data_IF_050461684380
#
_entry.id   IF_050461684380
#
_cell.length_a   1.000
_cell.length_b   1.000
_cell.length_c   1.000
_cell.angle_alpha   90.00
_cell.angle_beta   90.00
_cell.angle_gamma   90.00
#
_symmetry.space_group_name_H-M   'P 1'
#
loop_
_entity.id
_entity.type
_entity.pdbx_description
1 polymer ?
#
# COMPACT_ATOMS: atom_id res chain seq x y z
N UNK A 1 18.55 34.22 27.26
CA UNK A 1 19.14 35.12 26.44
C UNK A 1 20.49 35.54 27.67
N UNK A 2 19.80 35.95 28.81
CA UNK A 2 20.83 36.64 29.70
C UNK A 2 22.31 35.07 30.45
N UNK A 3 22.13 33.70 30.26
CA UNK A 3 22.51 33.22 30.37
C UNK A 3 23.87 32.54 29.66
N UNK A 4 23.46 32.97 27.92
CA UNK A 4 24.14 33.01 26.77
C UNK A 4 24.68 34.58 26.38
N UNK A 5 24.61 34.97 27.11
CA UNK A 5 25.45 36.41 26.75
C UNK A 5 24.78 37.29 25.58
N UNK A 6 23.32 36.70 25.15
CA UNK A 6 22.83 37.27 24.24
C UNK A 6 22.40 38.37 23.85
N UNK A 7 22.51 39.25 22.83
CA UNK A 7 21.79 40.70 22.53
C UNK A 7 20.25 40.33 22.94
N UNK A 8 19.28 41.71 23.32
CA UNK A 8 18.35 41.75 22.80
C UNK A 8 17.64 41.98 21.75
N UNK A 9 18.09 42.20 20.24
CA UNK A 9 17.65 42.31 18.98
C UNK A 9 17.66 41.45 18.17
N UNK A 10 17.98 40.27 18.74
CA UNK A 10 18.35 38.87 18.49
C UNK A 10 16.91 38.36 18.37
N UNK A 11 16.82 37.38 17.55
CA UNK A 11 14.92 36.25 17.80
C UNK A 11 15.76 35.16 18.00
N UNK A 12 15.10 34.32 18.96
CA UNK A 12 15.38 33.40 19.50
C UNK A 12 14.25 31.90 19.88
N UNK A 13 14.83 30.96 19.82
CA UNK A 13 13.97 29.83 19.77
C UNK A 13 14.31 28.87 20.74
N UNK A 14 13.18 28.91 21.50
CA UNK A 14 12.80 27.62 22.60
C UNK A 14 11.48 26.47 22.21
N UNK A 15 12.10 25.54 22.90
CA UNK A 15 11.56 24.28 21.81
C UNK A 15 10.68 23.27 23.42
N UNK A 16 9.93 22.91 23.46
CA UNK A 16 9.76 21.81 24.63
C UNK A 16 8.89 20.98 23.81
N UNK A 17 9.07 19.32 24.66
CA UNK A 17 8.48 18.65 24.09
C UNK A 17 8.19 17.59 25.60
N UNK A 18 6.79 17.55 25.40
CA UNK A 18 6.02 16.52 26.72
C UNK A 18 5.31 15.53 26.15
N UNK A 19 5.71 14.35 26.89
CA UNK A 19 4.39 13.04 26.14
C UNK A 19 4.50 12.13 27.31
N UNK A 20 3.84 10.99 27.18
CA UNK A 20 3.73 9.76 27.66
C UNK A 20 3.37 8.43 26.85
N UNK A 21 4.47 7.21 27.25
CA UNK A 21 3.88 6.48 26.60
C UNK A 21 3.04 5.02 27.26
N UNK A 22 2.22 4.58 27.23
CA UNK A 22 1.59 3.41 27.93
C UNK A 22 1.91 2.18 27.41
N UNK A 23 2.00 1.36 27.96
CA UNK A 23 2.82 -0.10 27.96
C UNK A 23 1.00 -0.92 27.37
N UNK A 24 1.52 -2.39 27.17
CA UNK A 24 0.32 -3.22 26.82
C UNK A 24 -1.12 -3.14 28.09
N UNK A 25 0.09 -3.12 29.24
CA UNK A 25 -1.30 -3.12 30.43
C UNK A 25 -1.39 -1.58 30.61
N UNK A 26 -1.38 -0.43 29.86
CA UNK A 26 -2.32 0.62 29.89
C UNK A 26 -1.77 2.08 30.77
N UNK A 27 -1.02 1.53 31.20
CA UNK A 27 0.03 2.12 32.66
C UNK A 27 0.94 3.23 32.22
N UNK A 28 1.62 4.24 32.97
CA UNK A 28 2.91 4.31 32.28
C UNK A 28 3.65 3.97 32.04
N UNK A 29 4.37 3.43 30.75
CA UNK A 29 5.54 2.81 30.38
C UNK A 29 6.92 4.29 30.30
N UNK A 30 6.98 5.33 29.52
CA UNK A 30 7.86 6.10 30.19
C UNK A 30 7.23 7.39 29.48
N UNK A 31 7.71 8.48 30.80
CA UNK A 31 7.61 10.01 30.80
C UNK A 31 8.29 10.55 29.86
N UNK A 32 8.16 11.65 29.23
CA UNK A 32 9.33 12.57 28.16
C UNK A 32 8.89 14.02 29.05
N UNK A 33 10.14 15.20 29.39
CA UNK A 33 10.03 16.40 29.58
C UNK A 33 11.59 16.98 28.83
N UNK A 34 11.49 17.56 27.77
CA UNK A 34 12.80 18.02 27.18
C UNK A 34 12.83 19.66 26.63
N UNK A 35 13.67 20.29 26.85
CA UNK A 35 13.88 21.29 26.47
C UNK A 35 15.03 21.77 25.45
N UNK A 36 14.73 22.14 24.01
CA UNK A 36 15.92 22.70 23.78
C UNK A 36 16.20 24.26 22.86
N UNK A 37 17.46 24.81 23.17
CA UNK A 37 17.07 26.38 22.90
C UNK A 37 18.05 26.54 21.49
N UNK A 38 17.88 27.19 20.64
CA UNK A 38 18.30 27.77 19.23
C UNK A 38 18.40 26.12 18.33
N UNK A 39 17.42 25.03 18.50
CA UNK A 39 17.71 23.24 17.90
C UNK A 39 18.57 22.90 18.80
N UNK A 40 19.28 22.92 19.40
CA UNK A 40 20.00 22.40 20.75
C UNK A 40 19.49 21.61 21.77
N UNK A 41 19.84 20.51 22.42
CA UNK A 41 19.40 20.23 23.59
C UNK A 41 19.85 20.93 24.89
N UNK A 42 19.01 21.58 25.74
CA UNK A 42 19.00 22.17 26.56
C UNK A 42 19.32 21.74 28.29
N UNK A 43 17.80 21.10 28.80
CA UNK A 43 18.03 20.44 29.52
C UNK A 43 16.68 19.36 29.72
N UNK A 44 16.59 18.21 30.05
CA UNK A 44 15.91 17.19 29.90
C UNK A 44 15.45 16.23 31.41
N UNK A 45 14.37 15.71 31.73
CA UNK A 45 13.67 15.09 32.40
C UNK A 45 14.25 13.93 32.63
N UNK A 46 15.06 13.04 33.41
CA UNK A 46 15.50 11.55 33.28
C UNK A 46 14.56 10.56 33.25
N UNK A 47 14.53 9.48 32.67
CA UNK A 47 13.53 8.44 33.09
C UNK A 47 13.32 7.88 34.29
N UNK A 48 14.21 8.09 35.37
CA UNK A 48 13.66 8.25 36.53
C UNK A 48 12.27 8.92 36.98
N UNK A 49 12.26 10.25 36.21
CA UNK A 49 11.27 11.18 36.33
C UNK A 49 11.67 11.84 37.51
N UNK A 50 12.84 11.93 38.37
CA UNK A 50 13.22 12.38 39.39
C UNK A 50 14.58 13.67 39.11
N UNK A 51 15.51 13.07 38.28
CA UNK A 51 16.70 13.93 37.90
C UNK A 51 16.59 14.58 36.39
N UNK A 52 17.27 14.93 36.60
CA UNK A 52 17.92 16.33 35.38
C UNK A 52 19.12 16.13 34.54
N UNK A 53 18.90 15.99 33.21
CA UNK A 53 20.00 15.88 32.37
C UNK A 53 20.47 17.36 31.75
N UNK A 54 21.22 17.97 32.51
CA UNK A 54 21.85 19.61 31.85
C UNK A 54 22.69 19.11 30.33
N UNK A 55 22.59 19.86 29.46
CA UNK A 55 23.11 20.12 28.03
C UNK A 55 24.61 20.48 28.33
N UNK A 56 24.48 22.24 28.90
CA UNK A 56 25.56 22.84 28.90
C UNK A 56 25.29 23.50 30.55
N UNK A 57 26.70 24.32 30.28
CA UNK A 57 26.94 25.54 31.88
C UNK A 57 25.40 25.87 31.95
N UNK A 58 24.72 26.66 30.92
CA UNK A 58 23.57 27.61 31.31
C UNK A 58 22.57 26.70 31.50
N UNK A 59 22.74 25.46 30.98
CA UNK A 59 21.48 24.80 31.49
C UNK A 59 21.38 23.94 32.72
N UNK A 60 23.09 23.92 33.49
CA UNK A 60 23.08 23.34 34.85
C UNK A 60 22.68 24.96 36.01
N UNK A 61 22.48 25.96 35.17
CA UNK A 61 21.56 27.13 36.15
C UNK A 61 20.33 26.92 36.30
N UNK A 62 20.01 26.05 35.29
CA UNK A 62 18.04 25.86 35.82
C UNK A 62 18.19 24.77 35.95
N UNK A 63 19.16 23.84 36.04
CA UNK A 63 19.09 22.32 36.83
C UNK A 63 19.07 22.76 38.83
N UNK A 64 20.03 23.32 38.88
CA UNK A 64 19.81 23.78 40.56
C UNK A 64 18.70 24.08 40.92
N UNK A 65 18.38 25.11 39.93
CA UNK A 65 16.81 25.69 40.48
C UNK A 65 15.75 25.11 40.37
N UNK A 66 15.85 23.98 39.36
CA UNK A 66 14.74 23.00 39.14
C UNK A 66 14.88 22.26 40.43
N UNK A 67 15.90 21.76 40.98
CA UNK A 67 16.21 20.53 41.95
C UNK A 67 15.48 20.95 43.18
N UNK A 68 16.55 22.56 43.59
CA UNK A 68 15.98 23.63 44.41
C UNK A 68 14.16 23.30 44.77
N UNK A 69 13.82 23.66 43.51
CA UNK A 69 12.24 23.84 43.83
C UNK A 69 11.46 22.42 43.65
N UNK A 70 11.98 20.94 43.59
CA UNK A 70 11.24 20.01 43.66
C UNK A 70 10.21 19.96 42.33
N UNK A 71 11.25 20.65 40.78
CA UNK A 71 10.09 20.52 39.89
C UNK A 71 9.44 18.99 39.10
N UNK A 72 10.96 18.44 39.33
CA UNK A 72 10.66 17.25 39.22
C UNK A 72 9.50 16.65 39.50
N UNK A 73 9.01 16.92 40.83
CA UNK A 73 7.77 16.13 41.08
C UNK A 73 6.22 16.78 40.50
N UNK A 74 6.50 18.14 40.47
CA UNK A 74 5.81 18.66 39.31
C UNK A 74 5.23 17.75 38.17
N UNK A 75 6.12 17.60 37.13
CA UNK A 75 6.23 17.36 36.13
C UNK A 75 5.60 15.89 36.14
N UNK A 76 6.27 15.26 36.80
CA UNK A 76 6.18 13.33 37.80
C UNK A 76 4.75 13.63 37.62
N UNK A 77 4.04 14.04 38.18
CA UNK A 77 2.68 14.11 38.57
C UNK A 77 1.88 14.10 37.95
N UNK A 78 1.99 15.09 36.80
CA UNK A 78 1.63 15.63 35.73
C UNK A 78 1.69 14.18 34.70
N UNK A 79 2.97 13.44 34.33
CA UNK A 79 2.92 12.78 33.53
C UNK A 79 2.23 11.39 33.54
N UNK A 80 2.66 10.97 35.11
CA UNK A 80 1.51 9.72 35.75
C UNK A 80 0.16 9.66 35.51
N UNK A 81 -0.07 11.29 36.02
CA UNK A 81 -1.69 11.33 36.20
C UNK A 81 -2.19 11.69 34.71
N UNK A 82 -2.27 13.38 34.69
CA UNK A 82 -3.22 14.01 33.24
C UNK A 82 -2.93 13.23 32.29
N UNK A 83 -1.51 13.17 31.94
CA UNK A 83 -1.22 12.64 30.42
C UNK A 83 -1.74 11.74 30.07
N UNK A 84 -1.53 10.58 31.50
CA UNK A 84 -2.15 9.08 31.26
C UNK A 84 -3.77 9.08 30.72
N UNK A 85 -4.39 9.99 31.67
CA UNK A 85 -6.02 10.15 31.67
C UNK A 85 -6.18 10.52 30.12
N UNK A 86 -5.57 11.63 29.69
CA UNK A 86 -6.35 12.29 28.78
C UNK A 86 -6.13 11.33 27.24
N UNK A 87 -4.38 10.61 27.67
CA UNK A 87 -4.39 9.59 26.11
C UNK A 87 -5.37 8.29 26.27
N UNK A 88 -5.57 7.94 27.23
CA UNK A 88 -6.97 6.88 27.50
C UNK A 88 -8.33 7.47 27.05
N UNK A 89 -8.56 8.96 27.52
CA UNK A 89 -9.93 9.35 26.79
C UNK A 89 -9.50 9.84 25.19
N UNK A 90 -8.18 9.94 24.51
CA UNK A 90 -8.04 10.35 23.17
C UNK A 90 -8.07 8.77 22.17
N UNK A 91 -7.38 7.30 23.33
CA UNK A 91 -7.48 6.01 22.58
C UNK A 91 -8.76 5.98 22.29
N UNK A 92 -9.99 5.80 23.66
CA UNK A 92 -10.97 5.59 23.82
C UNK A 92 -11.95 6.24 22.58
N UNK A 93 -11.66 8.07 22.79
CA UNK A 93 -13.16 8.31 21.64
C UNK A 93 -12.32 8.37 20.03
N UNK A 94 -11.07 8.06 19.97
CA UNK A 94 -10.65 7.76 18.50
C UNK A 94 -9.97 6.53 17.91
N UNK A 95 -10.61 5.46 19.00
CA UNK A 95 -10.27 3.98 18.54
C UNK A 95 -10.06 3.76 17.09
N UNK A 96 -11.04 3.98 16.44
CA UNK A 96 -11.12 3.66 15.02
C UNK A 96 -10.37 4.31 13.84
N UNK A 97 -9.33 5.29 14.35
CA UNK A 97 -8.71 6.14 13.85
C UNK A 97 -7.08 6.09 14.07
N UNK A 98 -7.08 6.32 15.74
CA UNK A 98 -5.46 6.09 16.05
C UNK A 98 -5.36 4.69 16.85
N UNK A 99 -6.17 3.64 17.18
CA UNK A 99 -5.81 2.36 17.33
C UNK A 99 -5.90 1.23 15.39
N UNK A 100 -5.93 1.62 15.03
CA UNK A 100 -5.89 0.90 13.62
C UNK A 100 -4.75 1.04 13.33
N UNK A 101 -4.21 0.37 12.30
CA UNK A 101 -3.10 -0.70 11.60
C UNK A 101 -3.48 -0.66 10.21
N UNK A 102 -2.85 0.31 9.26
CA UNK A 102 -3.36 -0.07 8.06
C UNK A 102 -1.82 -0.78 7.05
N UNK A 103 -1.68 -1.76 7.13
CA UNK A 103 -1.15 -2.48 5.61
C UNK A 103 -0.13 -1.85 4.70
N UNK A 104 0.85 -1.49 4.08
CA UNK A 104 1.38 -0.81 3.45
C UNK A 104 1.39 -1.49 2.24
N UNK A 105 0.71 -0.95 1.08
CA UNK A 105 0.78 -1.23 -0.30
C UNK A 105 1.83 -1.44 -0.61
N UNK A 106 2.48 -2.01 -1.10
CA UNK A 106 4.20 -2.56 -1.59
C UNK A 106 4.64 -2.86 -2.93
N UNK A 107 5.50 -2.35 -3.47
CA UNK A 107 5.75 -2.57 -4.88
C UNK A 107 6.98 -2.24 -5.28
N UNK A 108 8.08 -2.81 -6.35
CA UNK A 108 8.71 -2.41 -6.54
C UNK A 108 9.04 -2.03 -8.56
N UNK A 109 9.94 -0.91 -8.43
CA UNK A 109 9.74 -0.34 -9.32
C UNK A 109 11.09 -0.54 -10.35
N UNK A 110 11.01 -0.17 -11.55
CA UNK A 110 12.47 -0.69 -12.08
C UNK A 110 12.77 0.80 -13.32
N UNK A 111 14.17 1.04 -13.07
CA UNK A 111 13.94 2.85 -13.64
C UNK A 111 15.93 1.96 -14.32
N UNK A 112 15.65 2.08 -15.55
CA UNK A 112 16.75 1.88 -16.59
C UNK A 112 18.22 2.92 -16.22
N UNK A 113 19.35 2.76 -15.86
CA UNK A 113 20.27 4.15 -16.19
C UNK A 113 21.21 3.34 -17.35
N UNK A 114 21.92 4.49 -17.70
CA UNK A 114 23.18 4.48 -18.35
C UNK A 114 23.99 3.33 -17.93
N UNK A 115 25.35 2.79 -18.68
CA UNK A 115 26.20 1.92 -18.96
C UNK A 115 25.55 0.21 -17.82
N UNK A 116 24.42 -0.03 -18.41
CA UNK A 116 24.27 -1.68 -18.30
C UNK A 116 23.97 -2.06 -16.80
N UNK A 117 23.30 -0.81 -16.17
CA UNK A 117 22.77 -0.51 -14.14
C UNK A 117 21.04 0.19 -14.43
N UNK A 118 20.57 -0.88 -13.62
CA UNK A 118 19.09 -0.27 -13.70
C UNK A 118 18.90 -0.09 -12.13
N UNK A 119 17.85 0.91 -11.81
CA UNK A 119 17.37 1.26 -9.80
C UNK A 119 16.41 0.63 -10.02
N UNK A 120 15.92 -0.42 -9.01
CA UNK A 120 15.51 -0.94 -8.31
C UNK A 120 14.64 -0.20 -7.08
N UNK A 121 13.63 0.67 -7.13
CA UNK A 121 12.97 1.01 -6.51
C UNK A 121 11.84 0.28 -5.27
N UNK A 122 11.60 -0.04 -4.08
CA UNK A 122 10.86 -0.73 -3.22
C UNK A 122 10.26 0.67 -2.73
N UNK A 123 8.67 0.87 -2.98
CA UNK A 123 7.65 1.44 -2.48
C UNK A 123 7.05 0.85 -1.36
N UNK A 124 7.16 1.12 -0.62
CA UNK A 124 5.20 1.03 0.44
C UNK A 124 4.81 2.57 0.46
N UNK A 125 3.27 2.36 0.56
CA UNK A 125 2.31 3.24 0.42
C UNK A 125 1.75 2.93 1.30
N UNK A 126 0.20 4.18 1.90
CA UNK A 126 -0.79 3.98 2.10
C UNK A 126 -1.08 3.31 3.68
N UNK A 127 0.47 3.17 4.48
CA UNK A 127 0.32 2.29 5.89
C UNK A 127 0.28 3.17 7.06
N UNK A 128 0.15 2.93 7.67
CA UNK A 128 -0.02 3.61 9.55
C UNK A 128 0.44 2.45 10.56
N UNK A 129 0.51 2.71 11.90
CA UNK A 129 1.47 4.05 11.67
C UNK A 129 2.66 4.25 11.14
N UNK A 130 3.87 5.56 11.22
CA UNK A 130 4.96 5.55 10.70
C UNK A 130 5.79 5.18 10.66
N UNK A 131 5.92 3.61 11.18
CA UNK A 131 7.02 2.76 12.06
C UNK A 131 6.83 1.72 11.12
N UNK A 132 8.26 1.86 9.96
CA UNK A 132 8.02 0.85 9.22
C UNK A 132 10.02 0.53 8.72
N UNK A 133 10.30 -0.71 8.17
CA UNK A 133 11.70 -0.68 8.08
C UNK A 133 11.27 -1.29 6.81
N UNK A 134 12.17 -0.51 5.71
CA UNK A 134 12.13 -1.14 4.24
C UNK A 134 14.13 -1.42 4.10
N UNK A 135 13.73 -3.10 3.50
CA UNK A 135 16.01 -3.40 3.99
C UNK A 135 15.69 -4.21 1.97
N UNK A 136 17.05 -3.90 1.94
CA UNK A 136 16.96 -4.73 0.33
C UNK A 136 18.33 -5.92 0.93
N UNK A 137 18.09 -7.17 0.00
CA UNK A 137 18.96 -8.05 -0.01
C UNK A 137 19.30 -8.67 -1.12
N UNK A 138 20.36 -9.13 -1.11
CA UNK A 138 20.75 -9.97 -2.08
C UNK A 138 21.28 -11.33 -1.98
N UNK A 139 20.74 -12.48 -2.82
CA UNK A 139 20.86 -13.71 -2.08
C UNK A 139 20.58 -13.96 -0.86
N UNK A 140 19.79 -12.90 -0.36
CA UNK A 140 19.49 -13.42 1.16
C UNK A 140 20.13 -12.13 2.46
N UNK A 141 21.02 -11.84 2.08
CA UNK A 141 21.83 -10.97 2.68
C UNK A 141 21.92 -9.56 2.65
N UNK A 142 21.19 -8.91 3.87
CA UNK A 142 21.19 -7.41 4.02
C UNK A 142 22.24 -6.56 3.17
N UNK A 143 21.82 -5.52 2.63
CA UNK A 143 22.37 -4.16 2.10
C UNK A 143 22.00 -3.14 2.68
N UNK A 144 23.19 -2.97 3.37
CA UNK A 144 23.17 -1.65 4.42
C UNK A 144 23.97 -0.30 3.79
N UNK A 145 24.78 -0.09 2.80
CA UNK A 145 26.29 0.75 2.08
C UNK A 145 25.35 1.28 0.97
N UNK A 146 25.09 -0.04 -0.06
CA UNK A 146 24.90 0.77 -1.62
C UNK A 146 23.12 1.23 -1.78
N UNK A 147 22.33 1.39 -0.38
CA UNK A 147 21.34 1.52 -0.68
C UNK A 147 20.96 3.34 -0.39
N UNK A 148 19.74 3.76 -1.04
CA UNK A 148 19.29 4.99 -0.71
C UNK A 148 18.06 4.77 0.18
N UNK A 149 17.88 4.79 1.25
CA UNK A 149 16.62 5.28 2.13
C UNK A 149 16.38 6.18 2.30
N UNK A 150 14.78 6.70 2.05
CA UNK A 150 14.27 8.23 2.60
C UNK A 150 13.91 8.03 3.69
N UNK A 151 13.45 9.17 4.49
CA UNK A 151 12.54 9.31 5.67
C UNK A 151 11.50 8.72 5.23
N UNK A 152 10.50 8.95 6.33
CA UNK A 152 9.21 8.30 6.17
C UNK A 152 8.64 9.72 6.30
N UNK A 153 7.40 10.06 4.86
CA UNK A 153 6.64 10.98 4.97
C UNK A 153 5.04 10.83 4.86
N UNK A 154 4.52 11.62 5.33
CA UNK A 154 3.13 11.46 5.33
C UNK A 154 2.57 12.24 4.54
N UNK A 155 1.82 11.16 3.33
CA UNK A 155 0.34 11.55 2.46
C UNK A 155 -0.17 12.39 1.91
N UNK A 156 -0.70 12.83 3.59
CA UNK A 156 -1.88 13.60 3.41
C UNK A 156 -3.45 13.27 4.21
N UNK A 157 -3.26 12.12 4.03
CA UNK A 157 -4.62 11.71 4.16
C UNK A 157 -4.79 10.70 5.64
N UNK A 158 -3.54 11.14 5.96
CA UNK A 158 -3.13 10.33 7.63
C UNK A 158 -2.59 9.24 7.37
N UNK A 159 -2.51 8.77 5.91
CA UNK A 159 -1.53 7.66 5.98
C UNK A 159 0.13 8.17 5.70
N UNK A 160 1.27 7.08 5.53
CA UNK A 160 2.43 6.76 5.30
C UNK A 160 3.09 6.96 4.13
N UNK A 161 4.57 7.30 3.56
CA UNK A 161 4.60 6.34 2.34
C UNK A 161 6.61 6.90 2.77
N UNK A 162 7.00 5.06 2.04
CA UNK A 162 8.68 5.27 2.37
C UNK A 162 9.13 4.26 1.12
N UNK A 163 10.20 5.02 0.69
CA UNK A 163 11.35 4.05 -0.24
C UNK A 163 12.31 3.60 0.15
N UNK A 164 12.75 2.80 -0.07
CA UNK A 164 14.33 2.33 -0.71
C UNK A 164 14.66 1.92 -2.20
N UNK A 165 16.08 2.15 -2.77
CA UNK A 165 16.41 1.94 -3.96
C UNK A 165 17.74 1.24 -3.79
N UNK A 166 18.07 0.67 -4.55
CA UNK A 166 19.45 -0.26 -4.96
C UNK A 166 20.04 0.11 -6.49
N UNK A 167 20.65 0.01 -6.81
CA UNK A 167 21.39 0.16 -8.53
C UNK A 167 22.05 -1.21 -8.32
N UNK A 168 21.37 -1.92 -9.61
CA UNK A 168 21.60 -3.32 -9.92
C UNK A 168 22.43 -3.32 -11.06
N UNK A 169 23.17 -4.45 -11.43
CA UNK A 169 23.74 -5.04 -12.92
C UNK A 169 22.68 -5.83 -13.29
N UNK A 170 22.20 -4.58 -15.04
CA UNK A 170 21.32 -5.55 -15.89
C UNK A 170 21.72 -6.93 -16.21
N UNK A 171 20.37 -7.66 -15.92
CA UNK A 171 20.19 -8.90 -15.33
C UNK A 171 20.33 -9.84 -14.40
N UNK A 172 20.30 -9.16 -13.60
CA UNK A 172 20.57 -9.33 -12.08
C UNK A 172 19.43 -9.19 -10.92
N UNK A 173 18.25 -8.70 -11.29
CA UNK A 173 17.51 -8.01 -11.00
C UNK A 173 16.29 -8.66 -10.18
N UNK A 174 16.75 -10.48 -10.42
CA UNK A 174 16.04 -11.33 -9.56
C UNK A 174 16.38 -11.78 -8.36
N UNK A 175 18.04 -11.62 -8.39
CA UNK A 175 18.87 -11.59 -7.02
C UNK A 175 18.88 -10.85 -5.99
N UNK A 176 18.03 -9.67 -6.25
CA UNK A 176 17.31 -8.54 -5.10
C UNK A 176 16.07 -8.97 -4.97
N UNK A 177 16.16 -8.70 -3.47
CA UNK A 177 14.45 -8.62 -2.75
C UNK A 177 14.25 -7.60 -1.79
N UNK A 178 13.63 -7.25 -2.00
CA UNK A 178 13.19 -6.02 -0.73
C UNK A 178 12.01 -6.51 0.21
N UNK A 179 12.71 -6.46 1.71
CA UNK A 179 12.21 -7.13 2.36
C UNK A 179 10.54 -5.70 3.01
N UNK A 180 9.59 -5.93 3.36
CA UNK A 180 8.87 -4.81 4.56
C UNK A 180 8.63 -5.24 5.51
N UNK A 181 9.03 -3.99 6.52
CA UNK A 181 8.54 -4.75 8.05
C UNK A 181 7.64 -3.61 8.69
N UNK A 182 6.24 -3.74 9.02
CA UNK A 182 5.07 -3.03 9.15
C UNK A 182 4.29 -3.78 10.26
N UNK A 183 4.22 -3.28 11.64
CA UNK A 183 2.98 -3.74 12.16
C UNK A 183 1.55 -4.68 12.03
N UNK A 184 1.09 -3.69 11.04
CA UNK A 184 0.20 -4.15 10.51
C UNK A 184 0.30 -5.30 8.89
N UNK A 185 1.34 -5.79 8.84
CA UNK A 185 1.50 -7.30 8.17
C UNK A 185 2.27 -8.44 9.32
N UNK A 186 1.01 -9.35 8.90
CA UNK A 186 1.20 -10.71 9.66
C UNK A 186 2.78 -11.52 9.70
N UNK A 187 3.13 -11.05 7.93
CA UNK A 187 4.69 -11.43 8.13
C UNK A 187 5.59 -10.48 7.49
N UNK A 188 6.90 -10.37 7.07
CA UNK A 188 7.15 -9.19 6.16
C UNK A 188 6.98 -9.81 4.89
N UNK A 189 6.55 -8.71 4.29
CA UNK A 189 6.65 -8.81 2.79
C UNK A 189 7.80 -9.22 2.32
N UNK A 190 7.80 -9.81 1.49
CA UNK A 190 9.16 -10.34 0.28
C UNK A 190 9.01 -10.31 -1.36
N UNK A 191 9.57 -8.99 -1.71
CA UNK A 191 9.39 -7.93 -2.92
C UNK A 191 10.31 -8.43 -3.79
N UNK A 192 9.87 -8.77 -4.78
CA UNK A 192 11.15 -9.21 -6.41
C UNK A 192 10.83 -7.66 -7.33
N UNK A 193 11.23 -7.56 -8.16
CA UNK A 193 10.92 -6.77 -9.63
C UNK A 193 10.42 -7.50 -10.28
N UNK A 194 8.86 -7.47 -10.85
CA UNK A 194 8.16 -8.64 -11.52
C UNK A 194 8.00 -7.84 -13.21
N UNK A 195 8.81 -8.22 -14.46
CA UNK A 195 8.81 -7.90 -15.61
C UNK A 195 7.44 -7.58 -15.84
N UNK A 196 7.09 -6.16 -16.86
CA UNK A 196 5.91 -6.12 -17.20
C UNK A 196 5.26 -7.25 -18.17
N UNK A 197 4.23 -7.57 -18.40
CA UNK A 197 3.97 -8.53 -19.33
C UNK A 197 4.08 -8.69 -20.70
N UNK A 198 5.04 -9.37 -21.01
CA UNK A 198 5.55 -9.47 -22.56
C UNK A 198 4.04 -9.20 -23.28
N UNK A 199 4.26 -7.75 -24.28
CA UNK A 199 3.23 -7.94 -25.33
C UNK A 199 2.72 -9.26 -26.44
N UNK A 200 3.55 -10.37 -26.39
CA UNK A 200 3.98 -11.78 -27.13
C UNK A 200 2.81 -12.34 -26.17
N UNK A 201 3.04 -12.49 -24.81
CA UNK A 201 2.21 -13.26 -24.08
C UNK A 201 0.55 -12.61 -24.52
N UNK A 202 0.32 -11.88 -24.38
CA UNK A 202 -1.22 -11.36 -24.37
C UNK A 202 -1.19 -11.32 -26.14
N UNK A 203 -0.67 -11.34 -26.89
CA UNK A 203 -1.06 -11.90 -28.69
C UNK A 203 -1.37 -12.88 -28.72
N UNK A 204 -0.63 -14.16 -28.31
CA UNK A 204 -0.78 -15.08 -28.20
C UNK A 204 -2.37 -16.09 -27.20
N UNK A 205 -2.40 -14.97 -26.36
CA UNK A 205 -3.91 -15.40 -25.29
C UNK A 205 -5.01 -14.81 -26.34
N UNK A 206 -4.73 -14.10 -27.33
CA UNK A 206 -5.89 -13.11 -27.67
C UNK A 206 -5.90 -14.23 -29.29
N UNK A 207 -4.75 -14.83 -29.98
CA UNK A 207 -5.18 -15.16 -31.01
C UNK A 207 -5.13 -16.92 -30.92
N UNK A 208 -5.21 -17.45 -29.57
CA UNK A 208 -5.87 -18.68 -28.77
C UNK A 208 -7.55 -18.32 -28.79
N UNK A 209 -7.87 -17.51 -27.87
CA UNK A 209 -9.56 -17.32 -27.85
C UNK A 209 -9.88 -17.19 -28.81
N UNK A 210 -9.59 -16.28 -30.31
CA UNK A 210 -9.84 -16.28 -31.33
C UNK A 210 -10.24 -17.17 -32.39
N UNK A 211 -9.36 -18.51 -32.29
CA UNK A 211 -9.37 -19.76 -32.60
C UNK A 211 -10.25 -20.64 -32.54
N UNK A 212 -10.40 -20.62 -30.88
CA UNK A 212 -11.62 -21.45 -30.37
C UNK A 212 -13.17 -20.29 -30.46
N UNK A 213 -13.19 -19.23 -30.75
CA UNK A 213 -14.44 -18.53 -31.19
C UNK A 213 -14.81 -19.14 -32.10
N UNK A 214 -14.00 -18.88 -33.15
CA UNK A 214 -13.97 -19.53 -34.57
C UNK A 214 -14.68 -20.78 -34.73
N UNK A 215 -13.84 -22.10 -33.83
CA UNK A 215 -14.41 -23.11 -34.00
C UNK A 215 -15.96 -23.78 -33.39
N UNK A 216 -16.33 -22.78 -32.50
CA UNK A 216 -17.47 -22.98 -31.50
C UNK A 216 -18.40 -22.06 -32.31
N UNK A 217 -18.16 -21.48 -33.49
CA UNK A 217 -19.60 -20.77 -34.48
C UNK A 217 -18.98 -22.06 -35.54
N UNK A 218 -18.36 -22.41 -36.11
CA UNK A 218 -18.25 -23.36 -37.31
C UNK A 218 -18.81 -24.88 -36.42
N UNK A 219 -19.06 -25.00 -35.52
CA UNK A 219 -20.05 -26.02 -35.02
C UNK A 219 -20.64 -26.00 -34.79
N UNK A 220 -21.59 -24.58 -34.00
CA UNK A 220 -22.80 -24.79 -33.84
C UNK A 220 -23.75 -24.32 -35.18
N UNK A 221 -23.15 -23.85 -36.51
CA UNK A 221 -23.56 -23.55 -37.98
C UNK A 221 -23.60 -25.33 -38.55
N UNK A 222 -22.53 -26.07 -38.39
CA UNK A 222 -22.22 -27.30 -38.87
C UNK A 222 -23.76 -28.07 -38.09
N UNK A 223 -24.24 -27.95 -36.42
CA UNK A 223 -25.03 -28.87 -35.89
C UNK A 223 -26.37 -27.87 -36.76
N UNK A 224 -26.95 -27.10 -36.97
CA UNK A 224 -27.41 -25.87 -37.49
C UNK A 224 -28.01 -26.75 -38.66
N UNK A 225 -27.29 -26.85 -39.90
CA UNK A 225 -27.22 -27.07 -40.77
C UNK A 225 -27.57 -28.48 -40.92
N UNK A 226 -26.99 -29.35 -40.03
CA UNK A 226 -27.63 -30.89 -39.75
C UNK A 226 -29.35 -31.17 -39.11
N UNK A 227 -29.35 -30.30 -38.24
CA UNK A 227 -30.43 -30.14 -37.61
C UNK A 227 -31.88 -30.02 -38.78
N UNK A 228 -31.37 -28.85 -39.53
CA UNK A 228 -32.26 -28.46 -40.85
C UNK A 228 -32.46 -29.51 -42.16
N UNK A 229 -31.59 -30.23 -42.35
CA UNK A 229 -31.07 -31.72 -43.06
C UNK A 229 -32.04 -32.57 -42.52
N UNK A 230 -32.02 -32.79 -40.97
CA UNK A 230 -32.99 -33.75 -40.67
C UNK A 230 -34.58 -33.38 -41.18
N UNK A 231 -34.71 -32.36 -40.80
CA UNK A 231 -36.16 -31.88 -41.12
C UNK A 231 -36.59 -31.68 -42.29
N UNK A 232 -35.87 -31.89 -42.98
CA UNK A 232 -36.30 -31.69 -44.48
C UNK A 232 -36.59 -32.92 -45.47
N UNK A 233 -35.98 -34.12 -44.68
CA UNK A 233 -36.03 -36.06 -45.10
C UNK A 233 -37.24 -36.51 -44.47
N UNK A 234 -38.41 -35.65 -44.85
CA UNK A 234 -39.66 -36.17 -44.18
C UNK A 234 -40.97 -35.57 -44.86
N UNK A 235 -41.31 -36.26 -45.78
CA UNK A 235 -42.47 -36.03 -46.82
C UNK A 235 -42.56 -37.13 -47.63
N UNK A 236 -42.44 -38.40 -47.37
CA UNK A 236 -43.29 -39.74 -48.12
C UNK A 236 -44.86 -39.44 -48.15
N UNK A 237 -45.77 -39.16 -49.45
CA UNK A 237 -46.78 -39.28 -49.49
C UNK A 237 -47.90 -40.16 -49.08
N UNK A 238 -49.20 -39.56 -48.73
CA UNK A 238 -50.26 -40.19 -48.89
C UNK A 238 -50.66 -40.22 -49.99
N UNK A 239 -51.38 -41.69 -50.35
CA UNK A 239 -51.91 -41.88 -51.47
C UNK A 239 -53.33 -41.75 -51.35
N UNK A 240 -54.07 -41.12 -52.51
CA UNK A 240 -55.28 -40.97 -52.77
C UNK A 240 -55.60 -40.73 -54.12
N UNK A 241 -56.15 -42.08 -54.27
CA UNK A 241 -56.59 -42.65 -56.04
C UNK A 241 -57.13 -41.63 -56.95
N UNK A 242 -56.80 -40.94 -58.41
CA UNK A 242 -57.38 -40.24 -58.77
C UNK A 242 -58.24 -41.24 -59.53
N UNK A 243 -59.94 -40.57 -59.96
CA UNK A 243 -61.35 -40.93 -60.01
C UNK A 243 -60.76 -41.27 -62.31
N UNK A 244 -61.38 -42.16 -62.69
CA UNK A 244 -61.16 -42.48 -63.85
C UNK A 244 -62.70 -42.60 -64.87
N UNK A 245 -63.43 -41.37 -65.11
CA UNK A 245 -64.35 -41.28 -66.43
C UNK A 245 -65.68 -42.36 -66.78
N UNK A 246 -66.82 -41.90 -66.84
CA UNK A 246 -67.82 -42.38 -67.79
C UNK A 246 -68.51 -41.55 -68.47
N UNK A 247 -68.47 -41.05 -69.27
CA UNK A 247 -70.04 -40.86 -70.17
C UNK A 247 -70.11 -38.86 -70.57
N UNK A 248 -70.15 -38.69 -71.90
CA UNK A 248 -70.84 -37.75 -72.88
C UNK A 248 -71.27 -36.50 -72.27
N UNK A 249 -70.96 -35.43 -72.78
CA UNK A 249 -71.98 -34.86 -74.03
C UNK A 249 -71.66 -33.23 -74.56
N UNK A 250 -72.21 -33.27 -75.08
CA UNK A 250 -71.80 -32.23 -76.27
C UNK A 250 -72.40 -30.79 -76.00
N UNK A 251 -71.43 -29.54 -76.30
CA UNK A 251 -71.72 -28.68 -76.96
C UNK A 251 -70.87 -27.41 -77.19
N UNK A 252 -70.52 -27.21 -78.52
CA UNK A 252 -69.86 -26.16 -79.19
C UNK A 252 -69.95 -24.71 -78.90
N UNK A 253 -68.87 -23.71 -79.55
CA UNK A 253 -68.99 -22.25 -79.60
C UNK A 253 -68.39 -21.73 -78.26
N UNK A 254 -67.44 -20.79 -78.44
CA UNK A 254 -66.79 -20.12 -79.90
C UNK A 254 -65.75 -19.56 -79.31
N UNK A 255 -64.83 -18.86 -80.47
CA UNK A 255 -63.27 -18.18 -79.68
C UNK A 255 -64.05 -17.22 -81.08
N UNK A 256 -64.04 -15.63 -80.78
CA UNK A 256 -63.08 -14.34 -81.06
C UNK A 256 -64.18 -13.22 -81.13
N UNK A 257 -63.30 -12.31 -80.34
CA UNK A 257 -62.59 -11.32 -80.87
C UNK A 257 -62.63 -9.67 -79.66
#
# INVERSE_FOLDING_TARGET
>A
LGYYNQSAGGSHTLQQMSGCDLGSDWRLLRGYLQFAYEGRDYIALNEDLKTWTAADMAAQITRRKWEQSGAAEHYKAYLEGECVEWLHRYLKNGNATLLRTDSPKAHVTHHPRSKGEVTLRCWALGFYPADITLTWQLNGEELTQDMELVETRPAGDGTFQKWASVVVPLGKEQNYTCRVYHEGLPEPLTLRWEPPPSTDSYMVIVAVLGVLGAMAIIGAVVAFVMKRRRNTGGKGGDYALAPGSQSSEMSLRDCKA
#
